data_IF_696505950807
#
_entry.id   IF_696505950807
#
_cell.length_a   1.000
_cell.length_b   1.000
_cell.length_c   1.000
_cell.angle_alpha   90.00
_cell.angle_beta   90.00
_cell.angle_gamma   90.00
#
_symmetry.space_group_name_H-M   'P 1'
#
loop_
_entity.id
_entity.type
_entity.pdbx_description
1 polymer ?
#
# COMPACT_ATOMS: atom_id res chain seq x y z
N UNK A 1 15.11 18.62 3.46
CA UNK A 1 15.93 17.78 4.68
C UNK A 1 16.82 18.65 5.58
N UNK A 2 16.47 18.37 6.48
CA UNK A 2 17.53 18.69 7.62
C UNK A 2 18.54 18.04 8.06
N UNK A 3 19.71 18.63 8.44
CA UNK A 3 20.92 17.65 9.00
C UNK A 3 21.11 16.38 9.37
N UNK A 4 19.73 16.81 10.31
CA UNK A 4 19.10 15.59 11.86
C UNK A 4 18.16 14.67 11.05
N UNK A 5 17.85 15.15 9.94
CA UNK A 5 16.47 14.21 9.29
C UNK A 5 17.04 13.24 8.67
N UNK A 6 18.60 13.69 7.50
CA UNK A 6 19.53 12.33 7.38
C UNK A 6 20.01 11.62 7.78
N UNK A 7 20.63 12.12 9.02
CA UNK A 7 21.08 11.46 10.34
C UNK A 7 20.48 10.40 10.51
N UNK A 8 18.68 10.88 10.86
CA UNK A 8 18.66 9.63 11.58
C UNK A 8 17.75 8.94 10.55
N UNK A 9 17.63 8.92 9.26
CA UNK A 9 17.54 7.90 8.27
C UNK A 9 18.79 7.21 8.23
N UNK A 10 19.78 7.54 7.84
CA UNK A 10 21.09 6.84 7.98
C UNK A 10 21.37 5.96 9.41
N UNK A 11 20.81 6.33 10.20
CA UNK A 11 20.98 5.37 11.61
C UNK A 11 19.79 4.13 11.43
N UNK A 12 18.73 4.26 10.69
CA UNK A 12 18.08 3.19 10.77
C UNK A 12 17.97 1.91 9.31
N UNK A 13 18.73 2.86 8.49
CA UNK A 13 19.21 1.97 7.29
C UNK A 13 20.65 1.22 7.14
N UNK A 14 21.17 1.68 8.37
CA UNK A 14 22.47 1.35 8.87
C UNK A 14 23.07 0.16 8.99
N UNK A 15 21.62 -0.04 10.23
CA UNK A 15 21.45 -1.56 10.91
C UNK A 15 20.63 -2.78 10.02
N UNK A 16 20.27 -2.51 9.51
CA UNK A 16 19.40 -2.83 8.54
C UNK A 16 19.92 -3.72 7.54
N UNK A 17 21.39 -2.90 6.97
CA UNK A 17 22.57 -3.47 5.57
C UNK A 17 23.48 -4.39 6.51
N UNK A 18 23.83 -4.14 7.41
CA UNK A 18 24.39 -5.57 8.18
C UNK A 18 24.01 -6.84 8.80
N UNK A 19 22.41 -6.39 9.11
CA UNK A 19 21.24 -7.83 8.83
C UNK A 19 21.43 -8.64 7.27
N UNK A 20 21.43 -7.80 6.25
CA UNK A 20 20.46 -8.27 5.35
C UNK A 20 22.20 -8.64 4.43
N UNK A 21 22.65 -8.03 4.69
CA UNK A 21 24.54 -8.35 3.98
C UNK A 21 24.97 -9.66 3.88
N UNK A 22 25.04 -10.78 4.94
CA UNK A 22 24.96 -11.80 4.86
C UNK A 22 24.00 -13.00 4.05
N UNK A 23 23.10 -12.51 4.32
CA UNK A 23 21.55 -13.23 3.37
C UNK A 23 22.01 -13.10 2.43
N UNK A 24 22.20 -12.17 1.35
CA UNK A 24 21.93 -11.52 0.04
C UNK A 24 23.45 -12.08 -0.50
N UNK A 25 24.45 -12.38 0.28
CA UNK A 25 25.47 -13.22 -0.05
C UNK A 25 25.80 -14.91 -0.22
N UNK A 26 24.54 -15.21 0.11
CA UNK A 26 23.94 -16.90 0.38
C UNK A 26 23.76 -17.09 -0.71
N UNK A 27 24.47 -18.37 -1.62
CA UNK A 27 24.14 -18.99 -3.34
C UNK A 27 22.46 -19.56 -3.11
N UNK A 28 22.21 -19.83 -2.30
CA UNK A 28 20.44 -20.00 -2.12
C UNK A 28 19.83 -19.01 -2.08
N UNK A 29 19.85 -18.10 -1.90
CA UNK A 29 19.28 -17.03 -1.64
C UNK A 29 19.33 -15.98 -2.94
N UNK A 30 20.48 -15.72 -3.36
CA UNK A 30 21.22 -15.81 -5.08
C UNK A 30 20.41 -16.23 -6.27
N UNK A 31 20.54 -17.54 -6.04
CA UNK A 31 19.40 -18.64 -7.15
C UNK A 31 17.88 -18.03 -6.59
N UNK A 32 17.63 -17.74 -5.74
CA UNK A 32 15.60 -17.73 -5.58
C UNK A 32 15.38 -16.34 -6.10
N UNK A 33 16.31 -15.64 -6.19
CA UNK A 33 16.55 -13.77 -6.51
C UNK A 33 16.71 -14.32 -8.75
N UNK A 34 17.51 -15.03 -8.54
CA UNK A 34 17.65 -14.95 -9.59
C UNK A 34 16.02 -15.68 -10.20
N UNK A 35 15.53 -16.43 -9.98
CA UNK A 35 14.54 -17.43 -10.31
C UNK A 35 13.39 -16.43 -10.27
N UNK A 36 13.03 -15.48 -9.33
CA UNK A 36 11.94 -14.72 -9.50
C UNK A 36 12.57 -13.69 -10.47
N UNK A 37 13.43 -12.88 -10.73
CA UNK A 37 13.67 -12.30 -12.32
C UNK A 37 12.94 -12.97 -13.30
N UNK A 38 13.53 -14.51 -13.48
CA UNK A 38 13.34 -15.01 -14.63
C UNK A 38 12.01 -15.35 -14.71
N UNK A 39 11.15 -15.59 -13.71
CA UNK A 39 9.56 -15.74 -14.24
C UNK A 39 9.26 -14.17 -14.25
N UNK A 40 9.57 -13.28 -13.96
CA UNK A 40 8.98 -11.91 -14.02
C UNK A 40 9.01 -11.43 -15.48
N UNK A 41 10.65 -11.76 -15.92
CA UNK A 41 10.77 -11.60 -17.70
C UNK A 41 9.73 -12.38 -18.17
N UNK A 42 9.58 -13.99 -18.34
CA UNK A 42 8.78 -14.42 -18.72
C UNK A 42 7.51 -13.94 -18.26
N UNK A 43 6.94 -13.46 -17.62
CA UNK A 43 5.54 -12.88 -17.28
C UNK A 43 5.41 -11.80 -18.17
N UNK A 44 6.12 -10.53 -18.20
CA UNK A 44 6.38 -9.56 -19.07
C UNK A 44 6.39 -9.93 -20.60
N UNK A 45 6.76 -10.62 -21.11
CA UNK A 45 7.13 -11.52 -22.38
C UNK A 45 5.64 -11.79 -22.57
N UNK A 46 4.67 -12.73 -21.66
CA UNK A 46 3.80 -13.29 -22.21
C UNK A 46 2.46 -12.90 -21.55
N UNK A 47 2.61 -11.40 -21.28
CA UNK A 47 1.51 -10.45 -20.40
C UNK A 47 0.02 -10.79 -20.92
N UNK A 48 -0.29 -10.61 -22.42
CA UNK A 48 -1.46 -10.62 -22.76
C UNK A 48 -2.05 -11.93 -22.66
N UNK A 49 -1.68 -13.04 -22.83
CA UNK A 49 -1.66 -14.58 -22.61
C UNK A 49 -2.13 -14.32 -21.22
N UNK A 50 -1.18 -14.47 -20.56
CA UNK A 50 -1.27 -14.37 -18.86
C UNK A 50 -2.29 -13.03 -17.95
N UNK A 51 -2.72 -12.14 -18.53
CA UNK A 51 -3.61 -11.10 -18.24
C UNK A 51 -5.24 -12.21 -18.91
N UNK A 52 -5.23 -12.58 -19.95
CA UNK A 52 -6.48 -13.54 -20.32
C UNK A 52 -7.07 -14.56 -19.13
N UNK A 53 -5.42 -15.52 -19.25
CA UNK A 53 -6.25 -16.41 -18.51
C UNK A 53 -6.29 -16.21 -16.66
N UNK A 54 -5.60 -15.01 -16.23
CA UNK A 54 -6.14 -14.14 -14.94
C UNK A 54 -7.42 -13.89 -14.93
N UNK A 55 -8.09 -13.31 -16.33
CA UNK A 55 -9.80 -12.92 -16.06
C UNK A 55 -10.75 -14.43 -16.16
N UNK A 56 -9.96 -15.35 -16.80
CA UNK A 56 -10.82 -15.97 -16.83
C UNK A 56 -11.26 -16.70 -15.33
N UNK A 57 -9.75 -17.37 -14.67
CA UNK A 57 -9.69 -17.80 -13.44
C UNK A 57 -10.27 -16.82 -12.27
N UNK A 58 -10.06 -15.37 -12.32
CA UNK A 58 -10.76 -14.68 -11.42
C UNK A 58 -12.29 -14.86 -11.62
N UNK A 59 -12.81 -14.90 -12.67
CA UNK A 59 -14.21 -15.36 -12.71
C UNK A 59 -14.79 -16.50 -12.43
N UNK A 60 -13.66 -17.87 -12.46
CA UNK A 60 -14.45 -18.43 -11.81
C UNK A 60 -13.92 -18.59 -10.41
N UNK A 61 -13.68 -17.83 -9.26
CA UNK A 61 -13.54 -17.53 -8.31
C UNK A 61 -14.36 -16.49 -7.88
N UNK A 62 -15.30 -16.12 -8.79
CA UNK A 62 -15.95 -14.77 -8.27
C UNK A 62 -15.65 -13.61 -7.85
N UNK A 63 -14.24 -13.55 -8.43
CA UNK A 63 -13.55 -12.14 -8.66
C UNK A 63 -14.02 -11.11 -9.83
N UNK A 64 -14.34 -9.96 -9.33
CA UNK A 64 -14.54 -8.81 -10.63
C UNK A 64 -13.50 -8.50 -11.01
N UNK A 65 -12.69 -8.82 -12.41
CA UNK A 65 -11.76 -8.31 -12.93
C UNK A 65 -11.92 -6.69 -13.72
N UNK A 66 -11.18 -5.78 -13.63
CA UNK A 66 -11.39 -4.46 -14.75
C UNK A 66 -10.05 -4.48 -14.97
N UNK A 67 -10.19 -3.83 -16.69
CA UNK A 67 -8.53 -3.61 -17.02
C UNK A 67 -8.41 -1.97 -17.22
N UNK A 68 -7.68 -1.34 -17.13
CA UNK A 68 -7.23 0.31 -16.88
C UNK A 68 -6.06 0.21 -18.57
N UNK A 69 -5.97 1.03 -19.17
CA UNK A 69 -5.12 1.19 -19.87
C UNK A 69 -3.89 2.72 -19.48
N UNK A 70 -4.42 3.37 -18.58
CA UNK A 70 -3.64 4.35 -17.82
C UNK A 70 -4.28 4.88 -16.83
N UNK A 71 -3.46 6.17 -15.52
CA UNK A 71 -3.70 5.92 -14.48
C UNK A 71 -5.11 6.60 -14.50
N UNK A 72 -5.55 7.73 -15.22
CA UNK A 72 -7.01 8.43 -15.44
C UNK A 72 -7.88 6.67 -15.60
N UNK A 73 -7.68 6.01 -16.54
CA UNK A 73 -8.88 5.47 -16.18
C UNK A 73 -9.10 3.97 -14.85
N UNK A 74 -7.53 4.27 -14.45
CA UNK A 74 -8.01 2.88 -13.58
C UNK A 74 -8.88 4.14 -12.21
N UNK A 75 -8.52 5.20 -12.01
CA UNK A 75 -9.42 5.91 -10.76
C UNK A 75 -10.46 6.73 -11.59
N UNK A 76 -10.82 6.42 -12.46
CA UNK A 76 -12.43 6.31 -12.57
C UNK A 76 -12.98 5.20 -12.54
N UNK A 77 -12.68 3.91 -12.99
CA UNK A 77 -12.87 2.75 -12.81
C UNK A 77 -13.45 1.95 -10.91
N UNK A 78 -12.38 2.81 -10.47
CA UNK A 78 -12.52 3.30 -8.38
C UNK A 78 -13.29 3.39 -8.24
N UNK A 79 -13.47 5.00 -9.07
CA UNK A 79 -14.35 6.05 -8.59
C UNK A 79 -16.24 5.13 -8.82
N UNK A 80 -16.43 4.81 -10.08
CA UNK A 80 -17.53 4.04 -10.56
C UNK A 80 -18.03 2.40 -9.63
N UNK A 81 -16.82 1.80 -9.36
CA UNK A 81 -16.95 0.58 -8.71
C UNK A 81 -17.45 1.26 -6.92
N UNK A 82 -16.62 2.42 -5.99
CA UNK A 82 -17.15 2.98 -5.25
C UNK A 82 -18.37 3.39 -5.10
N UNK A 83 -18.89 4.11 -6.39
CA UNK A 83 -20.35 4.79 -6.46
C UNK A 83 -21.12 3.49 -6.38
N UNK A 84 -20.83 2.40 -6.90
CA UNK A 84 -22.12 1.61 -7.09
C UNK A 84 -22.13 0.93 -6.08
N UNK A 85 -21.00 1.07 -4.63
CA UNK A 85 -21.43 0.36 -3.43
C UNK A 85 -21.97 1.22 -2.65
N UNK A 86 -21.64 2.67 -2.56
CA UNK A 86 -22.14 4.11 -2.33
C UNK A 86 -23.69 3.59 -2.02
N UNK A 87 -23.99 3.41 -3.63
CA UNK A 87 -25.53 3.39 -4.07
C UNK A 87 -27.03 2.43 -3.61
N UNK A 88 -25.57 1.28 -3.24
CA UNK A 88 -26.18 -0.12 -3.20
C UNK A 88 -26.42 0.11 -1.25
N UNK A 89 -25.77 0.67 -0.56
CA UNK A 89 -25.77 0.66 0.73
C UNK A 89 -26.35 1.98 1.39
N UNK A 90 -26.81 3.27 0.21
CA UNK A 90 -27.66 4.17 0.71
C UNK A 90 -26.48 4.92 2.10
N UNK A 91 -25.55 4.81 1.64
CA UNK A 91 -24.73 6.11 2.68
C UNK A 91 -24.33 7.19 1.46
N UNK A 92 -24.25 8.45 2.46
CA UNK A 92 -23.95 9.41 1.79
C UNK A 92 -21.98 9.58 1.85
N UNK A 93 -21.57 9.67 0.65
CA UNK A 93 -20.64 9.92 0.37
C UNK A 93 -19.92 10.35 1.03
N UNK A 94 -19.71 11.62 1.40
CA UNK A 94 -19.00 12.11 2.70
C UNK A 94 -18.65 12.12 4.01
N UNK A 95 -19.23 10.41 4.10
CA UNK A 95 -19.37 9.60 5.25
C UNK A 95 -18.33 8.02 4.92
N UNK A 96 -18.29 8.01 3.67
CA UNK A 96 -17.46 7.53 3.40
C UNK A 96 -15.80 7.23 3.73
N UNK A 97 -15.69 6.07 4.39
CA UNK A 97 -14.28 5.91 4.95
C UNK A 97 -13.73 4.61 4.28
N UNK A 98 -12.27 4.89 3.52
CA UNK A 98 -11.56 3.75 2.94
C UNK A 98 -10.75 3.38 3.23
N UNK A 99 -10.29 2.42 4.12
CA UNK A 99 -9.31 1.80 4.76
C UNK A 99 -8.17 1.47 3.28
N UNK A 100 -7.01 2.07 3.10
CA UNK A 100 -6.14 2.15 2.02
C UNK A 100 -4.78 0.80 2.75
N UNK A 101 -4.07 0.52 2.58
CA UNK A 101 -2.69 -0.59 2.06
C UNK A 101 -1.86 0.48 2.06
N UNK A 102 -0.82 -0.17 3.05
CA UNK A 102 0.48 0.38 1.80
C UNK A 102 0.83 -0.13 0.46
N UNK A 103 1.03 0.54 -0.68
CA UNK A 103 0.65 0.15 -2.19
C UNK A 103 1.12 1.67 -2.83
N UNK A 104 2.56 0.83 -3.12
CA UNK A 104 3.41 2.36 -4.37
C UNK A 104 2.10 2.21 -5.60
N UNK A 105 1.15 1.08 -5.71
CA UNK A 105 0.48 1.21 -7.18
C UNK A 105 -0.80 2.29 -6.87
N UNK A 106 -1.16 2.38 -5.58
CA UNK A 106 -2.21 3.75 -5.55
C UNK A 106 -1.73 4.85 -5.34
N UNK A 107 -0.51 4.63 -5.03
CA UNK A 107 0.28 6.02 -4.74
C UNK A 107 0.83 6.90 -6.28
N UNK A 108 1.19 5.69 -7.17
CA UNK A 108 1.61 5.94 -8.54
C UNK A 108 0.73 6.65 -9.45
N UNK A 109 -0.68 6.24 -9.29
CA UNK A 109 -1.38 6.88 -9.74
C UNK A 109 -2.50 7.91 -9.17
N UNK A 110 -1.92 8.60 -8.08
CA UNK A 110 -2.61 9.44 -7.05
C UNK A 110 -3.97 9.16 -6.90
N UNK A 111 -4.30 7.29 -6.55
CA UNK A 111 -5.54 7.23 -6.07
C UNK A 111 -6.34 7.87 -4.76
N UNK A 112 -5.97 8.04 -3.92
CA UNK A 112 -5.90 8.56 -2.17
C UNK A 112 -6.63 10.64 -2.42
N UNK A 113 -5.36 11.07 -3.54
CA UNK A 113 -5.73 12.25 -3.46
C UNK A 113 -7.12 12.20 -4.51
N UNK A 114 -7.36 11.92 -5.18
CA UNK A 114 -7.87 12.03 -5.93
C UNK A 114 -9.65 11.62 -5.29
N UNK A 115 -9.39 10.35 -4.92
CA UNK A 115 -10.96 9.92 -4.09
C UNK A 115 -10.98 10.79 -2.88
N UNK A 116 -9.97 11.34 -2.40
CA UNK A 116 -10.45 12.38 -1.61
C UNK A 116 -10.95 14.01 -1.83
N UNK A 117 -10.81 14.20 -2.98
CA UNK A 117 -11.19 15.16 -3.96
C UNK A 117 -12.61 14.83 -4.32
N UNK A 118 -13.19 13.72 -4.04
CA UNK A 118 -14.31 13.25 -4.19
C UNK A 118 -15.44 13.47 -3.36
N UNK A 119 -15.06 13.85 -1.89
CA UNK A 119 -15.22 13.68 -1.04
C UNK A 119 -15.28 12.72 -0.15
N UNK A 120 -14.60 11.62 -0.23
CA UNK A 120 -14.58 10.43 0.76
C UNK A 120 -13.02 10.35 1.76
N UNK A 121 -12.90 9.86 2.50
CA UNK A 121 -11.88 9.58 3.73
C UNK A 121 -11.19 8.73 3.27
N UNK A 122 -9.67 8.69 2.92
CA UNK A 122 -8.95 7.89 2.76
C UNK A 122 -8.28 7.44 4.50
N UNK A 123 -8.00 6.42 4.79
CA UNK A 123 -7.42 5.81 6.54
C UNK A 123 -5.91 5.07 5.50
N UNK A 124 -4.89 5.77 5.56
CA UNK A 124 -3.60 4.94 5.34
C UNK A 124 -3.26 4.22 6.80
N UNK A 125 -3.55 2.67 6.84
CA UNK A 125 -3.13 1.65 7.35
C UNK A 125 -1.93 1.15 8.19
N UNK A 126 -0.88 2.03 7.04
CA UNK A 126 0.91 1.56 7.42
C UNK A 126 0.72 2.95 8.47
N UNK A 127 1.47 2.68 9.87
CA UNK A 127 1.75 3.38 11.04
C UNK A 127 2.59 4.74 10.89
N UNK A 128 3.89 4.58 9.17
CA UNK A 128 4.34 5.34 9.08
C UNK A 128 3.73 6.63 8.29
N UNK A 129 2.77 6.02 6.81
CA UNK A 129 1.85 6.91 6.50
C UNK A 129 0.83 7.61 7.08
N UNK A 130 0.37 6.54 7.93
CA UNK A 130 -0.95 7.18 9.02
C UNK A 130 -0.29 8.17 9.73
N UNK A 131 1.22 8.26 10.35
CA UNK A 131 1.82 9.55 10.67
C UNK A 131 1.70 10.63 10.38
N UNK A 132 2.05 10.38 8.89
CA UNK A 132 2.71 11.40 7.69
C UNK A 132 1.49 12.30 7.67
N UNK A 133 0.11 11.12 7.72
CA UNK A 133 -1.36 11.69 7.07
C UNK A 133 -1.75 12.77 8.71
N UNK A 134 -1.54 11.75 9.77
CA UNK A 134 -1.79 12.90 10.98
C UNK A 134 -1.11 14.58 11.15
N UNK A 135 -0.40 14.29 10.29
CA UNK A 135 0.33 15.71 9.69
C UNK A 135 -0.43 16.79 9.39
N UNK A 136 -0.24 18.29 9.85
CA UNK A 136 -0.71 19.37 9.40
C UNK A 136 -0.04 19.42 7.75
N UNK A 137 1.24 19.41 7.73
CA UNK A 137 1.89 19.93 7.10
C UNK A 137 2.99 19.13 6.09
N UNK A 138 3.33 19.25 4.87
CA UNK A 138 3.85 18.60 4.36
C UNK A 138 3.96 17.13 4.47
N UNK A 139 3.32 15.74 3.86
CA UNK A 139 3.05 14.51 4.29
C UNK A 139 3.78 13.49 3.22
N UNK A 140 4.87 13.98 2.39
CA UNK A 140 5.73 13.34 1.58
C UNK A 140 6.62 12.24 2.18
N UNK A 141 6.25 10.78 1.78
CA UNK A 141 7.39 9.98 2.28
C UNK A 141 8.49 9.81 1.82
N UNK A 142 9.51 10.00 2.36
CA UNK A 142 10.93 9.65 2.72
C UNK A 142 11.49 8.77 2.19
N UNK A 143 11.00 7.94 2.08
CA UNK A 143 11.14 6.27 1.72
C UNK A 143 9.99 5.03 1.30
N UNK A 144 10.24 4.50 0.82
CA UNK A 144 9.12 3.58 0.47
C UNK A 144 8.86 2.91 1.48
N UNK A 145 10.12 1.86 2.21
CA UNK A 145 9.09 1.20 3.09
C UNK A 145 9.59 2.01 4.92
N UNK A 146 9.67 3.25 4.55
CA UNK A 146 10.48 4.28 5.93
C UNK A 146 9.57 5.48 5.46
N UNK A 147 8.38 5.64 5.59
CA UNK A 147 7.89 6.58 4.73
C UNK A 147 8.21 7.64 5.80
N UNK A 148 7.93 7.61 7.31
CA UNK A 148 8.34 9.01 8.20
C UNK A 148 9.79 8.74 8.95
N UNK A 149 10.75 7.72 7.90
CA UNK A 149 12.31 7.63 8.77
C UNK A 149 12.84 8.46 9.33
N UNK A 150 12.26 10.05 8.06
CA UNK A 150 13.12 11.38 8.60
C UNK A 150 12.87 12.25 10.51
N UNK A 151 11.63 11.49 10.20
CA UNK A 151 11.45 11.88 11.26
C UNK A 151 11.66 11.95 12.46
N UNK A 152 12.15 12.87 13.78
CA UNK A 152 12.56 11.84 14.97
C UNK A 152 11.27 11.59 16.29
N UNK A 153 11.96 10.84 17.31
CA UNK A 153 10.65 10.46 17.94
C UNK A 153 10.22 11.44 18.80
N UNK A 154 10.50 12.48 18.72
CA UNK A 154 9.84 13.63 19.28
C UNK A 154 8.97 14.60 18.74
N UNK A 155 9.70 14.54 16.76
CA UNK A 155 8.35 15.00 16.14
C UNK A 155 7.49 14.20 15.77
N UNK A 156 7.18 12.57 15.74
CA UNK A 156 6.20 11.79 16.10
C UNK A 156 5.20 12.04 17.12
N UNK A 157 6.23 12.54 18.02
CA UNK A 157 5.03 12.69 19.56
C UNK A 157 4.26 13.89 19.70
N UNK A 158 5.25 15.19 18.85
CA UNK A 158 4.38 16.47 18.88
C UNK A 158 2.88 16.20 17.95
N UNK A 159 3.49 15.29 16.76
CA UNK A 159 2.51 15.14 15.93
C UNK A 159 1.03 14.58 16.11
N UNK A 160 1.32 13.08 16.71
CA UNK A 160 0.33 12.34 17.51
C UNK A 160 -0.37 13.24 18.01
N UNK A 161 0.43 14.03 19.33
CA UNK A 161 -0.41 14.60 20.56
C UNK A 161 -1.17 16.16 19.77
N UNK A 162 -0.72 16.42 19.23
CA UNK A 162 -1.36 17.81 18.38
C UNK A 162 -2.63 16.72 17.82
N UNK A 163 -2.62 16.20 16.94
CA UNK A 163 -3.68 15.71 16.00
C UNK A 163 -4.56 14.56 16.87
N UNK A 164 -4.62 13.97 17.66
CA UNK A 164 -4.98 13.12 18.58
C UNK A 164 -5.66 14.24 19.82
N UNK A 165 -5.45 15.27 20.21
CA UNK A 165 -5.52 15.78 21.57
C UNK A 165 -5.25 14.61 22.59
N UNK A 166 -3.56 14.60 22.72
CA UNK A 166 -3.05 14.11 24.24
C UNK A 166 -2.39 14.31 24.31
N UNK A 167 -1.55 13.78 25.44
CA UNK A 167 -0.43 13.90 26.20
C UNK A 167 0.58 13.25 26.46
N UNK A 168 0.80 12.09 25.24
CA UNK A 168 2.02 11.34 25.42
C UNK A 168 3.67 11.70 25.01
N UNK A 169 3.88 11.01 26.18
CA UNK A 169 5.97 11.11 26.09
C UNK A 169 6.20 10.74 24.77
N UNK A 170 7.37 11.24 24.51
CA UNK A 170 8.42 10.98 22.98
C UNK A 170 8.96 9.78 23.42
N UNK A 171 8.46 8.71 23.85
CA UNK A 171 8.60 7.07 23.66
C UNK A 171 8.13 6.01 22.64
N UNK A 172 8.71 5.79 21.79
CA UNK A 172 8.31 5.06 20.76
C UNK A 172 7.43 4.22 21.29
N UNK A 173 7.07 3.44 22.52
CA UNK A 173 6.38 2.25 22.55
C UNK A 173 4.53 3.17 23.19
N UNK A 174 4.24 3.86 23.82
CA UNK A 174 2.97 4.55 23.77
C UNK A 174 2.53 5.46 22.34
N UNK A 175 3.49 6.00 21.92
CA UNK A 175 3.36 6.56 20.45
C UNK A 175 2.27 5.12 19.32
N UNK A 176 3.39 4.45 19.37
CA UNK A 176 3.17 3.28 18.31
C UNK A 176 1.61 2.82 19.03
N UNK A 177 1.10 2.24 20.14
CA UNK A 177 0.24 2.00 21.14
C UNK A 177 -1.13 2.60 20.73
N UNK A 178 -1.02 4.59 20.84
CA UNK A 178 -1.84 5.18 20.43
C UNK A 178 -2.13 5.54 18.65
N UNK A 179 -1.07 5.33 18.24
CA UNK A 179 -1.44 5.19 16.54
C UNK A 179 -1.87 4.46 16.03
N UNK A 180 -1.60 2.95 16.67
CA UNK A 180 -2.56 1.75 15.65
C UNK A 180 -3.80 1.61 16.78
N UNK A 181 -4.05 2.05 17.73
CA UNK A 181 -5.57 2.48 18.33
C UNK A 181 -6.47 3.00 17.27
N UNK A 182 -5.46 4.66 16.88
CA UNK A 182 -6.51 4.86 16.08
C UNK A 182 -6.57 4.26 14.69
N UNK A 183 -5.89 3.86 13.81
CA UNK A 183 -5.87 3.11 12.67
C UNK A 183 -7.19 1.65 13.13
N UNK A 184 -6.78 0.95 14.14
CA UNK A 184 -8.24 0.32 14.83
C UNK A 184 -9.13 0.12 14.80
N UNK A 185 -9.92 1.70 14.91
CA UNK A 185 -10.84 2.24 15.33
C UNK A 185 -11.48 3.15 14.28
N UNK A 186 -10.49 2.92 12.88
CA UNK A 186 -11.18 3.85 11.54
C UNK A 186 -11.14 2.51 10.82
N UNK A 187 -10.23 1.42 10.88
CA UNK A 187 -10.27 0.00 10.28
C UNK A 187 -12.29 -0.08 10.71
N UNK A 188 -12.50 -0.10 12.00
CA UNK A 188 -13.59 -0.50 12.53
C UNK A 188 -14.68 0.49 11.45
N UNK A 189 -14.48 1.31 11.40
CA UNK A 189 -15.58 3.04 10.26
C UNK A 189 -15.59 2.46 8.91
N UNK A 190 -14.21 1.81 8.52
CA UNK A 190 -14.01 2.09 7.24
C UNK A 190 -15.10 0.85 6.31
N UNK A 191 -15.51 1.69 5.74
CA UNK A 191 -16.91 0.76 4.34
C UNK A 191 -16.44 -0.22 3.51
N UNK A 192 -14.87 0.64 3.19
CA UNK A 192 -13.91 -0.11 2.08
C UNK A 192 -12.49 -0.43 2.07
N UNK A 193 -12.28 -1.43 1.96
CA UNK A 193 -10.79 -1.72 1.81
C UNK A 193 -9.99 -1.42 0.36
N UNK A 194 -9.05 -0.85 0.21
CA UNK A 194 -8.49 -0.84 -1.15
C UNK A 194 -6.74 -1.62 -0.42
N UNK A 195 -6.26 -2.45 -1.43
CA UNK A 195 -5.14 -2.89 -1.76
C UNK A 195 -4.11 -2.86 -2.65
N UNK A 196 -2.81 -3.20 -2.59
CA UNK A 196 -1.71 -3.27 -3.96
C UNK A 196 -1.92 -4.91 -3.52
N UNK A 197 -1.73 -5.63 -4.88
CA UNK A 197 -0.84 -6.95 -4.64
C UNK A 197 0.54 -6.83 -5.04
N UNK A 198 1.44 -7.94 -4.73
CA UNK A 198 2.43 -8.27 -5.22
C UNK A 198 2.54 -9.20 -6.30
N UNK A 199 1.97 -10.05 -6.52
CA UNK A 199 1.68 -10.53 -8.17
C UNK A 199 0.57 -11.44 -7.81
N UNK A 200 -0.12 -12.18 -9.04
CA UNK A 200 -0.73 -13.25 -9.12
C UNK A 200 -0.43 -14.62 -10.02
N UNK A 201 -1.04 -15.32 -9.77
CA UNK A 201 -0.79 -16.61 -10.37
C UNK A 201 -2.12 -16.82 -11.41
N UNK A 202 -1.68 -16.20 -12.76
CA UNK A 202 -3.10 -16.37 -13.74
C UNK A 202 -3.50 -18.05 -13.74
N UNK A 203 -3.34 -18.90 -13.57
CA UNK A 203 -3.48 -19.77 -14.04
C UNK A 203 -4.61 -20.36 -12.84
N UNK A 204 -4.67 -20.02 -11.53
CA UNK A 204 -5.74 -20.51 -10.85
C UNK A 204 -6.12 -19.09 -9.67
N UNK A 205 -6.13 -17.96 -10.06
CA UNK A 205 -6.32 -16.71 -9.60
C UNK A 205 -5.45 -16.61 -8.28
N UNK A 206 -5.00 -17.11 -7.81
CA UNK A 206 -4.16 -17.30 -6.35
C UNK A 206 -3.47 -15.31 -6.60
N UNK A 207 -4.00 -14.60 -5.62
CA UNK A 207 -3.11 -13.34 -5.49
C UNK A 207 -2.41 -13.92 -3.80
N UNK A 208 -0.94 -13.42 -4.42
CA UNK A 208 0.31 -13.26 -3.27
C UNK A 208 0.13 -12.12 -2.56
N UNK A 209 0.02 -11.66 -1.60
CA UNK A 209 0.51 -10.27 -0.66
C UNK A 209 1.23 -10.97 0.31
N UNK A 210 2.78 -10.15 0.06
CA UNK A 210 4.01 -10.39 1.04
C UNK A 210 4.11 -9.03 1.58
N UNK A 211 3.42 -8.59 3.39
CA UNK A 211 4.18 -7.30 4.25
C UNK A 211 5.03 -7.70 4.64
N UNK A 212 5.40 -6.15 5.42
CA UNK A 212 6.88 -6.50 6.36
C UNK A 212 5.93 -6.07 7.75
N UNK A 213 4.83 -5.19 7.84
CA UNK A 213 4.39 -4.85 9.04
C UNK A 213 2.79 -5.47 9.58
N UNK A 214 2.26 -6.05 8.78
CA UNK A 214 0.90 -6.79 9.33
C UNK A 214 -0.18 -5.84 9.12
N UNK A 215 -0.20 -4.36 8.03
CA UNK A 215 -0.98 -3.78 7.87
C UNK A 215 -1.77 -4.48 6.53
N UNK A 216 -1.34 -5.65 5.83
CA UNK A 216 -2.73 -6.14 4.93
C UNK A 216 -3.16 -7.21 5.88
N UNK A 217 -3.12 -7.70 6.69
CA UNK A 217 -4.15 -8.94 7.74
C UNK A 217 -5.01 -7.92 7.74
N UNK A 218 -5.55 -6.76 7.89
CA UNK A 218 -6.71 -6.09 7.98
C UNK A 218 -7.26 -5.32 6.83
N UNK A 219 -6.76 -6.09 5.56
CA UNK A 219 -7.36 -5.95 4.53
C UNK A 219 -7.81 -7.12 3.79
N UNK A 220 -8.06 -7.88 4.43
CA UNK A 220 -8.95 -9.42 4.07
C UNK A 220 -10.40 -9.43 3.73
N UNK A 221 -10.57 -9.92 2.41
CA UNK A 221 -12.25 -10.24 1.64
C UNK A 221 -13.40 -10.09 2.91
N UNK A 222 -12.27 -10.82 4.27
CA UNK A 222 -13.63 -11.15 5.35
C UNK A 222 -13.69 -9.84 6.55
N UNK A 223 -13.22 -8.84 6.48
CA UNK A 223 -12.84 -7.96 7.12
C UNK A 223 -13.82 -6.60 6.15
N UNK A 224 -13.32 -6.17 4.96
CA UNK A 224 -13.98 -5.48 4.18
C UNK A 224 -14.98 -6.32 2.70
N UNK A 225 -16.22 -5.64 2.90
CA UNK A 225 -17.12 -6.01 1.64
C UNK A 225 -17.51 -4.79 1.44
N UNK A 226 -17.14 -3.97 0.13
CA UNK A 226 -16.45 -4.34 -0.74
C UNK A 226 -14.99 -4.56 -0.35
N UNK A 227 -14.27 -5.03 -0.77
CA UNK A 227 -11.97 -4.94 -1.02
C UNK A 227 -11.93 -4.88 -2.34
N UNK A 228 -11.75 -3.66 -2.60
CA UNK A 228 -10.73 -3.68 -4.13
C UNK A 228 -9.27 -3.65 -4.01
N UNK A 229 -9.10 -4.69 -5.01
CA UNK A 229 -7.53 -4.77 -5.33
C UNK A 229 -6.80 -4.41 -6.97
N UNK A 230 -6.07 -3.71 -6.10
CA UNK A 230 -5.04 -3.03 -7.54
C UNK A 230 -3.91 -3.67 -7.63
N UNK A 231 -3.38 -3.84 -9.37
CA UNK A 231 -2.13 -4.63 -9.84
C UNK A 231 -1.86 -3.81 -10.93
N UNK A 232 -0.67 -3.40 -10.98
CA UNK A 232 0.17 -2.81 -12.06
C UNK A 232 0.51 -3.95 -12.98
N UNK A 233 0.16 -3.85 -14.04
CA UNK A 233 1.22 -5.20 -15.23
C UNK A 233 1.92 -3.89 -16.36
N UNK A 234 3.22 -4.48 -15.93
CA UNK A 234 4.11 -4.11 -16.83
C UNK A 234 4.05 -4.18 -18.33
N UNK A 235 4.07 -3.27 -19.25
CA UNK A 235 4.19 -3.87 -20.41
C UNK A 235 5.95 -3.45 -20.90
N UNK A 236 5.96 -4.86 -22.23
CA UNK A 236 7.61 -4.23 -22.92
C UNK A 236 8.09 -3.13 -22.96
N UNK A 237 7.44 -2.26 -23.43
CA UNK A 237 7.97 -0.47 -23.47
C UNK A 237 7.86 0.61 -22.41
N UNK A 238 8.09 -0.30 -20.86
CA UNK A 238 8.45 0.70 -20.07
C UNK A 238 9.86 0.34 -19.38
N UNK A 239 10.48 0.75 -19.69
CA UNK A 239 12.04 0.85 -19.21
C UNK A 239 11.70 1.82 -17.63
N UNK A 240 11.34 0.95 -16.87
CA UNK A 240 11.12 1.37 -15.78
C UNK A 240 12.47 0.42 -14.59
N UNK A 241 13.02 1.54 -13.96
CA UNK A 241 14.43 0.75 -13.49
C UNK A 241 14.14 -0.13 -11.96
N UNK A 242 14.47 -1.31 -12.49
CA UNK A 242 14.40 -2.60 -12.28
C UNK A 242 13.96 -3.10 -10.57
N UNK A 243 13.82 -2.20 -9.48
CA UNK A 243 13.89 -2.57 -8.16
C UNK A 243 12.52 -2.94 -7.70
N UNK A 244 11.40 -1.86 -8.07
CA UNK A 244 10.14 -1.75 -6.99
C UNK A 244 8.88 -2.27 -8.33
N UNK A 245 9.04 -2.83 -9.30
CA UNK A 245 7.68 -2.99 -10.08
C UNK A 245 7.74 -4.66 -9.57
N UNK A 246 6.11 -4.76 -9.47
CA UNK A 246 5.51 -6.22 -9.08
C UNK A 246 4.57 -6.49 -10.73
N UNK A 247 5.21 -7.94 -10.92
CA UNK A 247 3.90 -8.24 -11.88
C UNK A 247 3.46 -9.60 -11.08
#
# INVERSE_FOLDING_TARGET
MKEEEIESMRKVFHNLKGRIEPLIKSPKIQALQKRVIDIRKDAIDNNEELIAIAKESFKENDIDCFYANDDEEAREILLDLINEEIEKSNIDRNEVYIAKSKSNTLREIDASQFLEEQGMTIVETDLGDRILQLKKDDNSPVHPTGPASHLTVHDIADIVNESMNLDLPAEPKPIMEAVREDVLNLIDKSFIGISGTNSIAAEDGAILMVHNEGNISFHHPEVYRPHLLLLLCQTKDEHTDSSQATC
#
